data_IF_953878243976
#
_entry.id   IF_953878243976
#
_cell.length_a   1.000
_cell.length_b   1.000
_cell.length_c   1.000
_cell.angle_alpha   90.00
_cell.angle_beta   90.00
_cell.angle_gamma   90.00
#
_symmetry.space_group_name_H-M   'P 1'
#
loop_
_entity.id
_entity.type
_entity.pdbx_description
1 polymer ?
#
# COMPACT_ATOMS: atom_id res chain seq x y z
N UNK A 1 1.72 1.11 -14.41
CA UNK A 1 1.18 2.38 -14.22
C UNK A 1 -0.52 2.01 -14.19
N UNK A 2 -0.83 1.84 -13.10
CA UNK A 2 -2.70 1.45 -13.56
C UNK A 2 -2.95 2.83 -13.11
N UNK A 3 -4.01 2.95 -14.08
CA UNK A 3 -5.18 4.60 -13.46
C UNK A 3 -5.86 3.70 -12.31
N UNK A 4 -6.35 3.69 -11.68
CA UNK A 4 -7.52 3.57 -10.74
C UNK A 4 -8.00 4.94 -10.71
N UNK A 5 -9.15 5.15 -10.55
CA UNK A 5 -10.15 6.59 -11.11
C UNK A 5 -9.22 7.72 -10.46
N UNK A 6 -9.05 7.66 -9.30
CA UNK A 6 -8.69 8.81 -8.49
C UNK A 6 -7.72 8.60 -6.94
N UNK A 7 -7.38 7.60 -7.20
CA UNK A 7 -6.59 7.25 -5.74
C UNK A 7 -5.07 6.43 -6.47
N UNK A 8 -3.82 6.91 -6.56
CA UNK A 8 -2.83 5.80 -6.56
C UNK A 8 -2.43 4.96 -5.22
N UNK A 9 -2.15 4.28 -5.65
CA UNK A 9 -1.29 3.28 -4.09
C UNK A 9 0.13 2.72 -4.60
N UNK A 10 1.32 2.85 -4.02
CA UNK A 10 3.03 2.75 -4.40
C UNK A 10 2.97 1.66 -3.30
N UNK A 11 3.31 0.50 -3.82
CA UNK A 11 3.89 -0.53 -2.32
C UNK A 11 5.67 -0.97 -2.72
N UNK A 12 6.46 -0.65 -1.94
CA UNK A 12 7.83 -0.82 -1.92
C UNK A 12 8.35 -1.51 -1.00
N UNK A 13 9.52 -2.34 -1.44
CA UNK A 13 10.27 -3.09 -0.36
C UNK A 13 11.62 -2.17 0.08
N UNK A 14 11.34 -1.86 1.11
CA UNK A 14 12.78 -1.02 1.07
C UNK A 14 13.97 -2.02 1.74
N UNK A 15 15.44 -1.49 1.74
CA UNK A 15 16.71 -2.12 2.39
C UNK A 15 16.68 -2.79 3.30
N UNK A 16 15.69 -2.38 4.51
CA UNK A 16 15.40 -2.99 5.51
C UNK A 16 14.90 -4.00 5.58
N UNK A 17 14.42 -4.72 4.21
CA UNK A 17 13.43 -6.21 3.84
C UNK A 17 11.69 -5.50 4.92
N UNK A 18 11.06 -4.39 4.70
CA UNK A 18 10.58 -3.48 5.58
C UNK A 18 9.32 -3.14 4.01
N UNK A 19 8.26 -3.33 4.34
CA UNK A 19 6.98 -3.02 3.42
C UNK A 19 6.49 -2.04 3.69
N UNK A 20 6.44 -0.61 2.72
CA UNK A 20 5.81 0.48 2.72
C UNK A 20 5.09 0.68 1.44
N UNK A 21 3.67 0.98 1.97
CA UNK A 21 2.36 0.74 1.30
C UNK A 21 1.93 2.82 1.59
N UNK A 22 2.05 3.81 0.59
CA UNK A 22 1.72 4.65 0.08
C UNK A 22 0.68 4.94 -0.40
N UNK A 23 -0.74 6.01 -0.36
CA UNK A 23 -1.37 5.80 -0.55
C UNK A 23 -1.45 7.36 -1.04
N UNK A 24 -2.11 7.31 -2.42
CA UNK A 24 -1.93 9.05 -2.45
C UNK A 24 -3.38 9.26 -3.31
N UNK A 25 -3.61 10.67 -2.92
CA UNK A 25 -5.09 10.85 -3.71
C UNK A 25 -5.18 11.86 -4.95
N UNK A 26 -6.13 11.45 -5.98
CA UNK A 26 -5.45 12.40 -7.08
C UNK A 26 -6.53 13.73 -6.37
N UNK A 27 -5.71 15.28 -6.57
CA UNK A 27 -6.14 16.14 -6.54
C UNK A 27 -5.83 16.47 -4.56
N UNK A 28 -5.06 15.65 -4.28
CA UNK A 28 -4.03 16.55 -2.75
C UNK A 28 -3.60 17.96 -3.01
N UNK A 29 -4.66 18.37 -2.21
CA UNK A 29 -3.94 19.99 -1.95
C UNK A 29 -2.74 19.75 -1.63
N UNK A 30 -1.63 20.89 -1.67
CA UNK A 30 -0.30 20.68 -1.31
C UNK A 30 0.11 20.77 0.19
N UNK A 31 -1.00 21.05 0.83
CA UNK A 31 -1.41 20.91 2.47
C UNK A 31 -1.26 19.47 2.78
N UNK A 32 -2.07 18.25 2.02
CA UNK A 32 -2.02 17.01 2.22
C UNK A 32 -1.50 16.23 2.24
N UNK A 33 -0.60 15.43 2.96
CA UNK A 33 0.49 14.86 2.85
C UNK A 33 -0.15 13.03 2.29
N UNK A 34 0.44 11.95 1.92
CA UNK A 34 0.53 11.21 1.47
C UNK A 34 -0.17 10.23 2.81
N UNK A 35 -0.50 8.93 2.66
CA UNK A 35 -0.95 8.55 3.92
C UNK A 35 0.55 7.31 3.44
N UNK A 36 1.67 7.39 4.64
CA UNK A 36 2.00 5.89 4.47
C UNK A 36 2.39 5.20 5.97
N UNK A 37 2.35 3.75 4.94
CA UNK A 37 2.28 2.73 6.11
C UNK A 37 3.57 1.90 5.97
N UNK A 38 4.22 1.88 7.06
CA UNK A 38 5.36 0.97 7.20
C UNK A 38 5.40 -0.07 8.40
N UNK A 39 5.67 -1.31 7.70
CA UNK A 39 5.46 -2.82 8.45
C UNK A 39 6.65 -3.38 7.81
N UNK A 40 6.75 -4.66 8.54
CA UNK A 40 7.97 -5.69 8.33
C UNK A 40 6.77 -6.81 8.12
N UNK A 41 5.36 -7.30 7.74
CA UNK A 41 4.76 -8.13 7.79
C UNK A 41 3.51 -7.52 7.15
N UNK A 42 2.75 -8.38 6.52
CA UNK A 42 1.24 -8.11 5.96
C UNK A 42 0.48 -7.91 7.40
N UNK A 43 0.79 -8.58 8.00
CA UNK A 43 -0.38 -8.33 9.05
C UNK A 43 -0.27 -7.23 9.83
N UNK A 44 0.85 -6.91 10.27
CA UNK A 44 1.37 -5.28 10.57
C UNK A 44 0.93 -4.12 9.69
N UNK A 45 1.14 -4.31 8.54
CA UNK A 45 0.74 -3.31 7.52
C UNK A 45 -1.18 -3.21 7.43
N UNK A 46 -1.83 -4.51 7.53
CA UNK A 46 -3.15 -4.64 8.06
C UNK A 46 -3.96 -3.74 9.10
N UNK A 47 -3.14 -4.13 10.00
CA UNK A 47 -3.58 -3.49 10.87
C UNK A 47 -3.83 -1.95 11.23
N UNK A 48 -2.80 -1.40 10.44
CA UNK A 48 -2.32 -0.12 10.30
C UNK A 48 -3.48 0.63 9.54
N UNK A 49 -4.00 -0.24 8.17
CA UNK A 49 -4.68 0.20 7.03
C UNK A 49 -6.11 0.28 7.98
N UNK A 50 -6.40 -0.91 9.12
CA UNK A 50 -7.81 -0.93 9.42
C UNK A 50 -7.79 0.55 10.98
N UNK A 51 -6.80 0.33 11.22
CA UNK A 51 -6.95 1.50 12.04
C UNK A 51 -7.03 3.21 11.77
N UNK A 52 -7.03 3.24 10.04
CA UNK A 52 -6.54 4.47 9.55
C UNK A 52 -8.02 4.09 9.13
N UNK A 53 -8.59 5.25 8.90
CA UNK A 53 -10.20 5.55 8.44
C UNK A 53 -10.16 5.97 6.84
N UNK A 54 -9.39 4.72 6.25
CA UNK A 54 -9.06 4.93 4.88
C UNK A 54 -10.90 4.46 4.19
N UNK A 55 -11.36 4.16 4.56
CA UNK A 55 -12.87 3.17 4.04
C UNK A 55 -13.45 4.78 3.57
N UNK A 56 -13.72 6.22 3.86
CA UNK A 56 -14.14 6.62 3.12
C UNK A 56 -13.98 7.40 2.06
N UNK A 57 -12.44 6.93 1.23
CA UNK A 57 -11.90 7.12 0.44
C UNK A 57 -11.84 6.26 -0.62
N UNK A 58 -11.43 4.59 -0.28
CA UNK A 58 -10.84 3.65 -1.04
C UNK A 58 -12.48 2.64 -1.17
N UNK A 59 -12.81 2.35 -2.46
CA UNK A 59 -13.61 1.78 -3.20
C UNK A 59 -13.39 0.46 -2.28
N UNK A 60 -14.36 -0.62 -2.59
CA UNK A 60 -13.92 -2.26 -2.28
C UNK A 60 -12.69 -2.89 -3.21
N UNK A 61 -12.44 -2.29 -4.23
CA UNK A 61 -11.75 -3.12 -5.39
C UNK A 61 -10.59 -2.53 -5.00
N UNK A 62 -10.36 -1.34 -4.78
CA UNK A 62 -8.65 -0.82 -4.12
C UNK A 62 -8.21 -1.08 -3.20
N UNK A 63 -9.33 -1.56 -2.05
CA UNK A 63 -9.28 -2.59 -0.95
C UNK A 63 -8.61 -4.04 -1.56
N UNK A 64 -9.33 -4.05 -2.57
CA UNK A 64 -8.58 -5.44 -2.90
C UNK A 64 -7.37 -5.78 -3.76
N UNK A 65 -7.14 -4.79 -4.70
CA UNK A 65 -5.79 -4.36 -5.23
C UNK A 65 -4.85 -4.29 -3.92
N UNK A 66 -4.64 -3.12 -3.06
CA UNK A 66 -4.09 -2.91 -2.37
C UNK A 66 -3.57 -4.59 -1.30
N UNK A 67 -4.83 -5.29 -0.59
CA UNK A 67 -4.40 -6.21 -0.40
C UNK A 67 -3.53 -7.09 -1.39
N UNK A 68 -3.68 -7.23 -2.30
CA UNK A 68 -3.47 -8.46 -3.28
C UNK A 68 -1.70 -7.98 -3.32
N UNK A 69 -1.11 -6.78 -3.90
CA UNK A 69 -0.38 -6.27 -3.93
C UNK A 69 0.49 -6.41 -2.76
N UNK A 70 -0.01 -6.04 -1.39
CA UNK A 70 1.08 -6.26 0.18
C UNK A 70 0.75 -8.04 0.20
N UNK A 71 0.30 -8.41 -0.16
CA UNK A 71 0.27 -10.33 0.62
C UNK A 71 1.70 -10.60 -0.68
N UNK A 72 2.02 -10.10 -2.34
CA UNK A 72 2.94 -10.74 -2.88
C UNK A 72 3.87 -10.18 -2.34
N UNK A 73 3.97 -8.87 -1.47
CA UNK A 73 5.26 -7.99 -1.09
C UNK A 73 6.18 -9.27 0.02
N UNK A 74 4.57 -9.37 0.60
CA UNK A 74 5.41 -10.28 1.39
C UNK A 74 5.92 -11.56 1.09
N UNK A 75 5.07 -12.37 0.10
CA UNK A 75 5.74 -13.59 0.03
C UNK A 75 6.84 -13.43 -0.84
N UNK A 76 7.30 -12.05 -1.63
CA UNK A 76 8.50 -11.98 -2.04
C UNK A 76 9.46 -11.64 -0.84
N UNK A 77 9.70 -10.93 0.25
CA UNK A 77 10.21 -11.05 1.00
C UNK A 77 10.50 -12.57 2.23
N UNK A 78 9.77 -13.20 1.96
CA UNK A 78 9.81 -14.39 2.29
C UNK A 78 10.45 -15.57 1.73
N UNK A 79 10.37 -15.19 0.76
CA UNK A 79 11.11 -16.14 -0.32
C UNK A 79 12.71 -15.43 -0.85
N UNK A 80 12.49 -14.59 0.02
CA UNK A 80 14.09 -13.70 -0.54
C UNK A 80 13.96 -13.09 -2.01
N UNK A 81 13.20 -12.89 -2.66
CA UNK A 81 12.82 -12.21 -4.00
C UNK A 81 13.04 -11.20 -4.09
N UNK A 82 12.83 -10.58 -5.80
CA UNK A 82 12.62 -9.18 -6.02
C UNK A 82 11.25 -8.67 -6.17
N UNK A 83 10.31 -8.39 -5.16
CA UNK A 83 9.13 -7.45 -5.52
C UNK A 83 8.91 -6.52 -6.88
N UNK A 84 7.89 -6.67 -7.43
CA UNK A 84 7.33 -6.10 -8.81
C UNK A 84 6.11 -5.63 -8.45
N UNK A 85 5.54 -4.48 -8.63
CA UNK A 85 4.88 -3.92 -8.29
C UNK A 85 3.99 -3.96 -9.76
N UNK A 86 2.66 -4.73 -10.19
CA UNK A 86 1.93 -5.12 -10.75
C UNK A 86 0.34 -4.78 -11.23
#
# INVERSE_FOLDING_TARGET
MFSMESNYCLIQITDDYKINCLLIKKNMSIYQYPICFTGYNYDLINQLIKQHDCGNSLSISHIKYIFKELYKANLCLLLNQIYIQS
#
